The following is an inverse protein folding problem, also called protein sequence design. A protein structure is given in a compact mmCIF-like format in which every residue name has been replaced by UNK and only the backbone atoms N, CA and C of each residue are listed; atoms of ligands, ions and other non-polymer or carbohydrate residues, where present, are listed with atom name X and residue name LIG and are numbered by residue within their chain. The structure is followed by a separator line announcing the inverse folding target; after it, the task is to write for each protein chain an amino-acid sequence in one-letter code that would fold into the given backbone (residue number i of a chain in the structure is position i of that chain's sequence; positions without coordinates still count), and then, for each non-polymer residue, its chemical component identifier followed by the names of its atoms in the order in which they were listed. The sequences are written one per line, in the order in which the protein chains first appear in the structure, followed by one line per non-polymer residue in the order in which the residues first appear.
data_IF_824458805728
#
_entry.id   IF_824458805728
#
_cell.length_a   1.000
_cell.length_b   1.000
_cell.length_c   1.000
_cell.angle_alpha   90.00
_cell.angle_beta   90.00
_cell.angle_gamma   90.00
#
_symmetry.space_group_name_H-M   'P 1'
#
loop_
_entity.id
_entity.type
_entity.pdbx_description
1 polymer ?
#
# COMPACT_ATOMS: atom_id res chain seq x y z
N UNK A 1 4.06 -50.13 22.62
CA UNK A 1 3.43 -48.26 23.36
C UNK A 1 4.53 -47.77 22.67
N UNK A 2 5.85 -47.92 22.36
CA UNK A 2 6.75 -46.99 22.19
C UNK A 2 7.04 -46.81 20.70
N UNK A 3 6.41 -47.82 19.52
CA UNK A 3 6.48 -47.47 18.54
C UNK A 3 4.82 -47.14 17.83
N UNK A 4 3.92 -46.85 18.57
CA UNK A 4 2.76 -45.79 18.39
C UNK A 4 3.35 -44.73 18.43
N UNK A 5 3.91 -44.21 19.56
CA UNK A 5 4.08 -42.68 20.07
C UNK A 5 5.23 -42.41 19.15
N UNK A 6 6.11 -42.80 18.57
CA UNK A 6 7.21 -42.69 17.41
C UNK A 6 6.19 -42.20 16.02
N UNK A 7 5.18 -43.01 15.60
CA UNK A 7 4.17 -42.76 14.44
C UNK A 7 3.51 -41.38 14.45
N UNK A 8 3.07 -41.66 15.85
CA UNK A 8 1.96 -40.72 16.06
C UNK A 8 2.37 -38.88 15.81
N UNK A 9 3.91 -38.74 16.65
CA UNK A 9 4.91 -37.94 16.60
C UNK A 9 4.89 -37.41 14.90
N UNK A 10 5.27 -38.74 14.53
CA UNK A 10 6.03 -38.17 12.92
C UNK A 10 4.71 -37.56 12.81
N UNK A 11 3.74 -38.01 12.49
CA UNK A 11 2.48 -37.33 11.49
C UNK A 11 2.30 -36.16 12.31
N UNK A 12 2.31 -36.28 13.62
CA UNK A 12 2.12 -34.55 14.21
C UNK A 12 2.98 -33.57 13.40
N UNK A 13 4.69 -33.94 12.98
CA UNK A 13 5.76 -33.35 12.79
C UNK A 13 5.27 -32.68 11.18
N UNK A 14 4.62 -33.60 10.66
CA UNK A 14 3.82 -33.38 9.17
C UNK A 14 3.01 -32.49 8.68
N UNK A 15 2.16 -32.38 10.11
CA UNK A 15 1.10 -31.05 9.85
C UNK A 15 1.79 -29.53 9.86
N UNK A 16 2.90 -29.79 10.58
CA UNK A 16 3.51 -27.96 10.44
C UNK A 16 4.65 -27.93 9.79
N UNK A 17 4.84 -28.66 8.18
CA UNK A 17 5.11 -28.29 6.87
C UNK A 17 4.73 -27.27 6.39
N UNK A 18 5.03 -25.99 6.18
CA UNK A 18 4.46 -24.73 5.85
C UNK A 18 5.68 -24.51 4.35
N UNK A 19 4.87 -24.71 2.94
CA UNK A 19 5.66 -24.22 1.96
C UNK A 19 5.73 -22.54 1.94
N UNK A 20 6.62 -21.64 1.71
CA UNK A 20 6.74 -20.93 1.57
C UNK A 20 6.72 -20.67 -0.07
N UNK A 21 5.74 -19.91 -1.21
CA UNK A 21 5.99 -19.30 -2.11
C UNK A 21 6.99 -18.38 -2.31
N UNK A 22 8.18 -18.79 -3.28
CA UNK A 22 9.61 -18.06 -3.63
C UNK A 22 8.90 -17.42 -5.15
N UNK A 23 7.85 -16.29 -4.59
CA UNK A 23 7.40 -15.60 -5.75
C UNK A 23 8.66 -14.61 -6.30
N UNK A 24 8.96 -13.83 -7.35
CA UNK A 24 9.93 -13.50 -7.98
C UNK A 24 9.91 -11.83 -7.23
N UNK A 25 10.13 -11.67 -6.54
CA UNK A 25 9.86 -9.98 -5.70
C UNK A 25 10.21 -9.28 -6.91
N UNK A 26 9.54 -8.51 -7.17
CA UNK A 26 10.09 -7.45 -8.64
C UNK A 26 10.82 -6.98 -8.24
N UNK A 27 11.63 -6.53 -8.98
CA UNK A 27 13.28 -6.01 -9.04
C UNK A 27 12.70 -4.39 -8.78
N UNK A 28 12.96 -3.85 -7.73
CA UNK A 28 12.68 -2.52 -7.03
C UNK A 28 13.71 -1.68 -7.74
N UNK A 29 13.32 -1.12 -9.03
CA UNK A 29 14.20 -0.23 -9.55
C UNK A 29 14.00 1.27 -8.35
N UNK A 30 15.00 0.86 -8.07
CA UNK A 30 15.65 2.47 -6.85
C UNK A 30 15.69 3.40 -7.66
N UNK A 31 14.11 4.18 -8.26
CA UNK A 31 13.95 5.01 -8.39
C UNK A 31 14.07 6.62 -7.09
N UNK A 32 14.71 7.57 -7.34
CA UNK A 32 14.85 8.23 -6.02
C UNK A 32 12.96 8.48 -5.71
N UNK A 33 12.85 8.73 -4.16
CA UNK A 33 11.46 8.84 -4.03
C UNK A 33 11.51 10.74 -4.00
N UNK A 34 10.64 10.85 -4.58
CA UNK A 34 10.35 12.60 -4.89
C UNK A 34 9.71 13.38 -3.94
N UNK A 35 8.67 12.42 -2.93
CA UNK A 35 8.35 12.78 -1.76
C UNK A 35 6.82 11.70 -1.68
N UNK A 36 6.19 12.60 -0.94
CA UNK A 36 4.88 12.04 -0.66
C UNK A 36 3.43 12.65 -0.98
N UNK A 37 2.27 12.03 -0.51
CA UNK A 37 0.99 12.72 -1.00
C UNK A 37 0.62 12.12 0.54
N UNK A 38 -0.42 13.37 0.93
CA UNK A 38 -1.45 12.99 1.94
C UNK A 38 -3.03 13.00 1.36
N UNK A 39 -3.49 12.08 1.51
CA UNK A 39 -4.95 12.39 0.89
C UNK A 39 -5.66 12.77 2.28
N UNK A 40 -6.67 14.00 2.21
CA UNK A 40 -7.63 14.02 3.29
C UNK A 40 -8.82 13.53 2.70
N UNK A 41 -9.85 12.69 3.59
CA UNK A 41 -10.76 12.23 2.77
C UNK A 41 -11.85 13.53 2.72
N UNK A 42 -12.82 13.42 1.48
CA UNK A 42 -13.76 13.92 1.83
C UNK A 42 -15.08 13.94 2.14
N UNK A 43 -16.10 14.35 2.22
CA UNK A 43 -17.45 13.88 2.97
C UNK A 43 -17.56 12.96 1.47
N UNK A 44 -18.63 11.49 2.12
CA UNK A 44 -19.23 10.75 1.06
C UNK A 44 -20.11 11.15 0.36
N UNK A 45 -20.48 11.03 -0.92
CA UNK A 45 -21.21 11.35 -2.29
C UNK A 45 -20.61 13.12 -2.52
N UNK A 46 -19.91 13.26 -2.24
CA UNK A 46 -18.69 15.05 -2.82
C UNK A 46 -17.31 14.63 -3.18
N UNK A 47 -17.26 16.02 -4.00
CA UNK A 47 -15.93 15.91 -4.66
C UNK A 47 -15.21 16.73 -3.58
N UNK A 48 -15.28 16.68 -2.48
CA UNK A 48 -14.68 17.78 -2.04
C UNK A 48 -13.09 17.07 -1.32
N UNK A 49 -12.34 15.66 -1.25
CA UNK A 49 -11.50 15.61 -1.17
C UNK A 49 -10.03 16.04 -1.52
N UNK A 50 -9.15 16.45 -0.70
CA UNK A 50 -8.04 17.16 -1.00
C UNK A 50 -6.82 16.20 -1.55
N UNK A 51 -5.76 16.27 -1.96
CA UNK A 51 -4.44 15.38 -2.49
C UNK A 51 -3.57 17.07 -2.32
N UNK A 52 -2.91 16.45 -0.77
CA UNK A 52 -2.08 17.16 -0.62
C UNK A 52 -0.41 16.54 -1.10
N UNK A 53 0.41 17.63 -0.87
CA UNK A 53 2.00 16.75 -1.68
C UNK A 53 3.02 17.84 -0.77
N UNK A 54 4.25 16.66 -0.30
CA UNK A 54 5.18 17.13 -0.18
C UNK A 54 6.63 16.40 -1.31
N UNK A 55 7.52 17.84 -0.90
CA UNK A 55 8.06 17.09 -1.77
C UNK A 55 9.39 17.53 -1.45
N UNK A 56 10.51 16.45 -1.56
CA UNK A 56 11.73 15.73 -1.05
C UNK A 56 12.98 16.99 -1.27
N UNK A 57 13.13 17.12 -2.96
CA UNK A 57 13.45 18.20 -3.18
C UNK A 57 13.64 19.55 -2.92
N UNK A 58 12.46 20.23 -3.07
CA UNK A 58 12.12 21.65 -2.34
C UNK A 58 12.21 21.70 -0.97
N UNK A 59 11.59 20.76 -0.18
CA UNK A 59 10.97 20.89 1.20
C UNK A 59 9.98 21.54 1.58
N UNK A 60 9.16 21.68 0.34
CA UNK A 60 7.74 22.80 0.22
C UNK A 60 6.81 21.81 -0.01
N UNK A 61 5.77 21.75 1.16
CA UNK A 61 4.69 20.82 1.27
C UNK A 61 3.19 22.30 0.54
N UNK A 62 2.71 21.23 -0.43
CA UNK A 62 1.38 21.77 -1.06
C UNK A 62 0.54 21.31 -0.67
N UNK A 63 -0.62 21.89 -0.50
CA UNK A 63 -2.23 21.94 -0.13
C UNK A 63 -2.69 21.57 -1.12
N UNK A 64 -3.59 20.84 -1.40
CA UNK A 64 -4.26 20.53 -2.41
C UNK A 64 -4.38 20.52 -3.97
N UNK A 65 -3.20 20.36 -4.47
CA UNK A 65 -2.26 20.32 -5.56
C UNK A 65 -3.47 19.60 -6.87
N UNK A 66 -4.28 19.24 -6.40
CA UNK A 66 -5.04 18.26 -7.69
C UNK A 66 -5.83 19.23 -8.41
N UNK A 67 -6.35 20.64 -8.14
CA UNK A 67 -7.01 21.52 -9.22
C UNK A 67 -5.81 22.17 -9.72
N UNK A 68 -4.72 22.40 -9.35
CA UNK A 68 -3.70 22.95 -9.86
C UNK A 68 -3.01 21.87 -11.21
N UNK A 69 -3.44 20.66 -10.82
CA UNK A 69 -2.52 19.82 -11.69
C UNK A 69 -3.82 19.41 -12.71
N UNK A 70 -4.61 19.45 -12.60
CA UNK A 70 -5.93 19.40 -13.38
C UNK A 70 -7.32 20.37 -13.46
N UNK A 71 -6.80 21.10 -14.10
CA UNK A 71 -7.72 22.20 -14.44
C UNK A 71 -8.76 22.40 -15.15
N UNK A 72 -9.03 21.57 -15.92
CA UNK A 72 -9.84 21.18 -16.67
C UNK A 72 -11.20 19.49 -16.07
N UNK A 73 -10.78 19.18 -14.66
CA UNK A 73 -12.05 19.12 -13.82
C UNK A 73 -12.56 19.70 -12.80
N UNK A 74 -13.77 20.17 -13.58
CA UNK A 74 -14.75 21.26 -13.10
C UNK A 74 -15.00 21.24 -11.54
N UNK A 75 -15.17 19.83 -10.83
CA UNK A 75 -15.74 19.63 -9.81
C UNK A 75 -14.90 19.26 -8.81
N UNK A 76 -13.18 18.96 -8.82
CA UNK A 76 -12.70 18.51 -7.77
C UNK A 76 -12.37 17.35 -7.81
N UNK A 77 -11.70 17.15 -6.73
CA UNK A 77 -11.21 15.49 -6.28
C UNK A 77 -12.84 14.39 -5.16
N UNK A 78 -12.95 13.58 -6.05
CA UNK A 78 -14.08 12.67 -5.43
C UNK A 78 -15.42 12.41 -6.08
N UNK A 79 -16.25 12.16 -5.35
CA UNK A 79 -17.65 11.78 -6.00
C UNK A 79 -18.72 12.63 -6.29
N UNK A 80 -19.73 12.40 -6.91
CA UNK A 80 -20.16 13.47 -7.90
C UNK A 80 -21.19 14.51 -7.33
#
# INVERSE_FOLDING_TARGET
MRIIHFYVFVFVCLLFVSCKNNEPTPSMVQQPINGFYVLNEGTWGSNNASLDMYNYETGEYTQNIFPSINPEVVLGLGDV
#
